data_IF_000805136395
#
_entry.id   IF_000805136395
#
_cell.length_a   1.000
_cell.length_b   1.000
_cell.length_c   1.000
_cell.angle_alpha   90.00
_cell.angle_beta   90.00
_cell.angle_gamma   90.00
#
_symmetry.space_group_name_H-M   'P 1'
#
loop_
_entity.id
_entity.type
_entity.pdbx_description
1 polymer ?
#
# COMPACT_ATOMS: atom_id res chain seq x y z
N UNK A 1 5.95 4.47 53.85
CA UNK A 1 6.52 5.18 52.15
C UNK A 1 5.14 4.55 51.53
N UNK A 2 4.73 5.42 50.79
CA UNK A 2 3.84 5.21 50.01
C UNK A 2 3.96 4.96 48.42
N UNK A 3 3.77 4.00 48.11
CA UNK A 3 4.87 3.29 46.30
C UNK A 3 4.09 4.51 45.35
N UNK A 4 4.87 5.14 45.13
CA UNK A 4 4.55 6.02 44.14
C UNK A 4 4.31 4.85 43.05
N UNK A 5 3.14 4.44 42.24
CA UNK A 5 2.56 3.77 41.37
C UNK A 5 2.47 4.92 39.96
N UNK A 6 4.02 5.18 39.70
CA UNK A 6 4.05 5.69 38.04
C UNK A 6 2.90 5.42 36.97
N UNK A 7 2.27 6.05 36.27
CA UNK A 7 1.16 5.35 35.84
C UNK A 7 1.84 5.67 34.33
N UNK A 8 2.17 4.50 34.02
CA UNK A 8 2.63 3.92 32.56
C UNK A 8 1.53 4.18 31.68
N UNK A 9 1.05 5.42 30.52
CA UNK A 9 0.46 5.65 30.01
C UNK A 9 1.24 4.91 28.76
N UNK A 10 0.56 4.26 28.19
CA UNK A 10 0.27 3.08 27.05
C UNK A 10 -0.32 3.82 26.61
N UNK A 11 0.19 4.85 25.52
CA UNK A 11 0.31 5.24 24.16
C UNK A 11 -0.55 4.72 23.51
N UNK A 12 -1.73 4.65 23.24
CA UNK A 12 -2.45 3.71 22.14
C UNK A 12 -2.36 4.43 20.11
N UNK A 13 -2.16 3.31 19.55
CA UNK A 13 -2.22 3.95 18.31
C UNK A 13 -3.19 4.86 18.17
N UNK A 14 -4.08 5.47 18.83
CA UNK A 14 -5.17 6.63 19.11
C UNK A 14 -4.13 7.53 19.41
N UNK A 15 -2.98 7.57 20.05
CA UNK A 15 -2.28 8.97 20.82
C UNK A 15 -1.74 9.08 20.02
N UNK A 16 -1.04 8.90 18.95
CA UNK A 16 0.05 9.41 17.81
C UNK A 16 -0.41 9.82 16.88
N UNK A 17 -2.00 9.83 16.46
CA UNK A 17 -2.68 11.02 15.84
C UNK A 17 -2.99 12.10 16.12
N UNK A 18 -2.21 12.70 17.18
CA UNK A 18 -2.73 13.77 18.08
C UNK A 18 -2.07 14.99 17.58
N UNK A 19 -1.68 14.82 16.17
CA UNK A 19 -0.94 16.16 15.74
C UNK A 19 -1.64 16.34 13.92
N UNK A 20 -2.60 15.19 13.50
CA UNK A 20 -2.67 15.34 12.42
C UNK A 20 -2.38 16.51 11.27
N UNK A 21 -1.55 16.12 10.02
CA UNK A 21 -1.53 17.25 9.71
C UNK A 21 -2.70 18.03 8.71
N UNK A 22 -2.76 19.24 8.23
CA UNK A 22 -3.96 20.06 7.71
C UNK A 22 -4.12 19.37 6.28
N UNK A 23 -3.46 18.02 5.55
CA UNK A 23 -4.00 17.16 4.55
C UNK A 23 -4.69 16.49 5.27
N UNK A 24 -3.88 15.81 5.93
CA UNK A 24 -4.60 14.58 7.10
C UNK A 24 -6.27 14.74 7.47
N UNK A 25 -6.63 16.22 7.89
CA UNK A 25 -7.59 16.86 8.53
C UNK A 25 -8.21 16.56 7.44
N UNK A 26 -8.18 17.65 5.82
CA UNK A 26 -8.98 17.70 4.60
C UNK A 26 -9.63 15.95 4.03
N UNK A 27 -8.50 15.18 4.26
CA UNK A 27 -9.01 13.63 3.64
C UNK A 27 -9.77 13.31 4.76
N UNK A 28 -9.63 13.57 5.41
CA UNK A 28 -10.67 12.60 6.76
C UNK A 28 -11.67 13.38 6.93
N UNK A 29 -11.55 14.56 6.27
CA UNK A 29 -13.43 15.45 5.99
C UNK A 29 -13.92 15.23 4.93
N UNK A 30 -13.27 14.60 4.03
CA UNK A 30 -13.48 14.19 2.54
C UNK A 30 -14.64 12.90 2.73
N UNK A 31 -15.87 12.65 3.49
CA UNK A 31 -16.20 11.90 3.18
C UNK A 31 -17.27 11.88 2.13
N UNK A 32 -17.35 12.43 1.38
CA UNK A 32 -18.06 12.42 -0.25
C UNK A 32 -17.41 11.85 -0.91
N UNK A 33 -15.96 11.69 -1.25
CA UNK A 33 -14.85 10.67 -1.83
C UNK A 33 -15.75 8.78 -1.33
N UNK A 34 -16.51 8.76 -0.31
CA UNK A 34 -16.42 7.18 -0.11
C UNK A 34 -16.70 6.29 -0.90
N UNK A 35 -18.17 7.18 -1.46
CA UNK A 35 -19.39 6.16 -2.56
C UNK A 35 -18.48 6.24 -3.77
N UNK A 36 -17.84 7.37 -4.47
CA UNK A 36 -17.47 6.96 -5.99
C UNK A 36 -15.99 6.11 -6.07
N UNK A 37 -15.19 6.34 -4.87
CA UNK A 37 -13.87 5.21 -4.02
C UNK A 37 -14.62 3.87 -4.12
N UNK A 38 -16.14 3.34 -3.19
CA UNK A 38 -16.48 2.31 -3.21
C UNK A 38 -16.94 1.42 -4.53
N UNK A 39 -17.27 2.67 -5.48
CA UNK A 39 -17.61 2.08 -6.89
C UNK A 39 -16.47 1.68 -7.58
N UNK A 40 -15.68 2.46 -7.75
CA UNK A 40 -14.42 2.35 -8.23
C UNK A 40 -13.99 1.18 -7.86
N UNK A 41 -13.88 0.73 -6.71
CA UNK A 41 -13.24 -0.39 -6.09
C UNK A 41 -14.38 -1.77 -6.52
N UNK A 42 -15.48 -1.71 -6.76
CA UNK A 42 -16.18 -2.81 -6.76
C UNK A 42 -15.98 -2.78 -8.29
N UNK A 43 -15.69 -1.82 -9.49
CA UNK A 43 -15.64 -2.15 -10.72
C UNK A 43 -14.19 -3.12 -10.85
N UNK A 44 -13.48 -2.54 -10.07
CA UNK A 44 -11.52 -3.69 -10.40
C UNK A 44 -12.18 -4.68 -9.99
N UNK A 45 -13.18 -4.70 -8.58
CA UNK A 45 -12.87 -6.62 -8.44
C UNK A 45 -13.77 -7.13 -9.48
N UNK A 46 -14.76 -6.71 -9.72
CA UNK A 46 -15.94 -7.57 -10.93
C UNK A 46 -14.88 -7.62 -12.20
N UNK A 47 -13.80 -6.78 -12.40
CA UNK A 47 -13.22 -7.17 -13.39
C UNK A 47 -12.49 -8.64 -13.22
N UNK A 48 -12.17 -8.34 -12.05
CA UNK A 48 -11.30 -9.83 -11.75
C UNK A 48 -11.99 -11.02 -11.60
N UNK A 49 -13.10 -10.63 -11.00
CA UNK A 49 -14.24 -11.35 -10.93
C UNK A 49 -14.71 -12.03 -12.43
N UNK A 50 -15.17 -11.75 -13.60
CA UNK A 50 -15.66 -11.73 -14.75
C UNK A 50 -14.10 -12.17 -15.42
N UNK A 51 -13.13 -12.15 -15.06
CA UNK A 51 -12.07 -12.80 -15.89
C UNK A 51 -11.72 -14.19 -15.34
N UNK A 52 -12.43 -14.53 -13.89
CA UNK A 52 -12.15 -16.06 -13.40
C UNK A 52 -11.18 -16.04 -13.02
N UNK A 53 -10.80 -17.76 -13.41
CA UNK A 53 -9.24 -17.53 -13.17
C UNK A 53 -7.85 -16.85 -13.36
N UNK A 54 -7.88 -17.22 -15.01
CA UNK A 54 -7.11 -15.58 -15.07
C UNK A 54 -7.18 -14.65 -14.59
N UNK A 55 -8.22 -14.05 -13.79
CA UNK A 55 -8.36 -12.81 -13.20
C UNK A 55 -7.47 -12.81 -12.04
N UNK A 56 -7.64 -13.83 -11.27
CA UNK A 56 -7.31 -14.45 -9.94
C UNK A 56 -5.57 -14.38 -10.08
N UNK A 57 -4.70 -15.09 -11.09
CA UNK A 57 -3.81 -15.11 -11.35
C UNK A 57 -3.09 -13.52 -12.13
N UNK A 58 -4.10 -12.79 -12.22
CA UNK A 58 -3.23 -11.69 -12.65
C UNK A 58 -3.63 -10.66 -11.21
N UNK A 59 -4.35 -10.94 -10.69
CA UNK A 59 -4.15 -9.82 -9.19
C UNK A 59 -3.38 -10.64 -8.44
N UNK A 60 -3.11 -11.82 -8.16
CA UNK A 60 -1.97 -12.21 -7.64
C UNK A 60 -0.57 -11.69 -8.08
N UNK A 61 0.10 -11.65 -9.82
CA UNK A 61 0.68 -11.10 -10.24
C UNK A 61 1.05 -9.53 -9.32
N UNK A 62 0.03 -9.09 -9.68
CA UNK A 62 0.22 -7.33 -9.52
C UNK A 62 -0.11 -6.87 -8.04
N UNK A 63 -0.51 -7.95 -7.23
CA UNK A 63 -0.39 -7.63 -5.37
C UNK A 63 1.33 -8.27 -5.19
N UNK A 64 1.94 -8.76 -6.27
CA UNK A 64 2.96 -9.10 -6.31
C UNK A 64 3.20 -10.68 -5.24
N UNK A 65 2.26 -11.34 -4.78
CA UNK A 65 2.34 -12.72 -4.18
C UNK A 65 2.61 -14.00 -5.09
N UNK A 66 2.32 -14.03 -5.78
CA UNK A 66 2.95 -15.29 -6.68
C UNK A 66 3.22 -14.65 -8.51
N UNK A 67 4.54 -15.25 -8.63
CA UNK A 67 5.28 -15.55 -8.23
C UNK A 67 6.16 -15.35 -7.64
N UNK A 68 6.47 -13.46 -7.51
CA UNK A 68 7.56 -12.56 -6.92
C UNK A 68 7.60 -13.00 -5.37
N UNK A 69 6.66 -13.34 -4.59
CA UNK A 69 6.83 -13.38 -2.87
C UNK A 69 6.56 -11.74 -2.56
N UNK A 70 7.01 -10.95 -3.19
CA UNK A 70 6.75 -9.44 -2.89
C UNK A 70 6.35 -8.21 -3.73
N UNK A 71 6.04 -7.02 -2.76
CA UNK A 71 5.15 -6.05 -3.35
C UNK A 71 5.18 -5.79 -4.43
N UNK A 72 4.62 -5.99 -5.66
CA UNK A 72 5.09 -5.41 -7.10
C UNK A 72 5.29 -3.77 -7.52
N UNK A 73 3.88 -3.37 -6.74
CA UNK A 73 3.96 -2.02 -7.24
C UNK A 73 5.21 -0.86 -6.33
N UNK A 74 5.65 -1.39 -5.12
CA UNK A 74 6.51 -0.58 -4.78
C UNK A 74 8.01 -0.32 -5.66
N UNK A 75 7.82 -1.58 -6.10
CA UNK A 75 9.36 -1.83 -7.15
C UNK A 75 9.18 -1.26 -8.47
N UNK A 76 8.24 -1.17 -8.73
CA UNK A 76 7.33 -0.73 -9.69
C UNK A 76 7.34 1.04 -10.29
N UNK A 77 7.23 1.69 -8.78
CA UNK A 77 7.25 3.18 -8.88
C UNK A 77 8.68 3.59 -9.18
N UNK A 78 10.04 2.94 -9.02
CA UNK A 78 11.12 3.47 -8.95
C UNK A 78 11.31 3.51 -10.35
N UNK A 79 11.22 3.13 -11.57
CA UNK A 79 10.83 3.09 -12.85
C UNK A 79 10.46 4.80 -13.06
N UNK A 80 9.41 5.12 -13.20
CA UNK A 80 8.97 6.38 -13.28
C UNK A 80 9.74 7.74 -12.53
N UNK A 81 9.74 7.22 -11.31
CA UNK A 81 11.26 8.22 -10.09
C UNK A 81 11.89 8.69 -10.78
N UNK A 82 12.87 7.48 -11.00
CA UNK A 82 14.10 7.16 -11.48
C UNK A 82 13.94 8.57 -13.12
N UNK A 83 13.48 7.63 -14.16
CA UNK A 83 13.46 8.32 -15.69
C UNK A 83 13.13 9.50 -15.24
N UNK A 84 12.16 10.08 -14.47
CA UNK A 84 11.18 11.34 -14.72
C UNK A 84 12.29 12.37 -14.18
N UNK A 85 13.38 12.17 -12.66
CA UNK A 85 14.31 12.71 -12.63
C UNK A 85 15.71 13.08 -13.48
N UNK A 86 15.43 12.27 -14.27
CA UNK A 86 16.82 12.16 -15.21
C UNK A 86 16.05 12.60 -16.70
N UNK A 87 15.15 12.41 -16.87
CA UNK A 87 14.12 13.95 -17.52
C UNK A 87 14.47 15.10 -17.56
N UNK A 88 13.85 15.43 -16.11
CA UNK A 88 13.43 16.63 -15.44
C UNK A 88 15.31 17.65 -16.04
N UNK A 89 16.36 17.30 -15.42
CA UNK A 89 17.37 17.23 -15.45
C UNK A 89 17.81 17.80 -16.73
N UNK A 90 17.84 16.44 -17.82
CA UNK A 90 17.77 16.64 -19.35
C UNK A 90 17.35 17.57 -20.13
N UNK A 91 16.44 17.64 -19.68
CA UNK A 91 15.55 19.10 -20.34
C UNK A 91 15.98 20.20 -20.25
N UNK A 92 16.39 20.56 -18.92
CA UNK A 92 16.83 21.86 -18.60
C UNK A 92 18.36 21.87 -18.70
N UNK A 93 19.32 20.90 -18.76
CA UNK A 93 20.29 21.17 -19.20
C UNK A 93 20.71 21.24 -21.09
N UNK A 94 19.72 20.56 -21.76
CA UNK A 94 19.80 21.05 -22.76
C UNK A 94 18.67 22.32 -23.41
N UNK A 95 18.32 22.65 -22.84
CA UNK A 95 17.21 23.94 -22.97
C UNK A 95 18.35 25.43 -22.42
N UNK A 96 19.15 25.25 -21.21
CA UNK A 96 19.83 26.27 -20.92
C UNK A 96 21.20 26.37 -21.24
N UNK A 97 21.84 25.01 -21.13
CA UNK A 97 23.55 24.85 -21.38
C UNK A 97 23.82 24.23 -22.80
N UNK A 98 22.81 23.86 -23.14
CA UNK A 98 22.50 22.69 -24.42
C UNK A 98 23.98 21.60 -24.74
N UNK A 99 24.42 21.40 -23.37
CA UNK A 99 25.19 20.28 -22.84
C UNK A 99 24.82 18.84 -23.31
N UNK A 100 23.42 18.84 -23.63
CA UNK A 100 23.10 17.19 -24.31
C UNK A 100 21.83 17.47 -25.09
N UNK A 101 21.71 16.43 -26.31
CA UNK A 101 21.06 16.12 -26.82
C UNK A 101 19.05 16.79 -26.56
N UNK A 102 18.99 17.15 -26.83
CA UNK A 102 17.45 17.85 -26.64
C UNK A 102 16.10 16.40 -26.88
N UNK A 103 16.98 15.11 -27.23
CA UNK A 103 15.68 13.95 -27.09
C UNK A 103 15.86 12.89 -25.96
N UNK A 104 16.62 13.28 -25.45
CA UNK A 104 16.85 12.43 -23.77
C UNK A 104 15.86 12.43 -23.03
N UNK A 105 15.25 13.69 -22.79
CA UNK A 105 14.13 14.33 -21.78
C UNK A 105 12.88 13.51 -22.44
N UNK A 106 12.43 13.54 -23.75
CA UNK A 106 11.22 12.75 -24.44
C UNK A 106 11.39 11.18 -23.98
N UNK A 107 12.77 10.88 -24.22
CA UNK A 107 13.22 9.40 -24.67
C UNK A 107 12.67 8.88 -22.81
N UNK A 108 13.33 9.63 -21.68
CA UNK A 108 13.15 9.12 -20.44
C UNK A 108 11.74 9.35 -20.01
N UNK A 109 10.96 10.98 -20.65
CA UNK A 109 9.15 11.11 -20.60
C UNK A 109 9.10 9.16 -20.64
N UNK A 110 8.99 8.90 -22.03
CA UNK A 110 8.29 7.68 -22.63
C UNK A 110 8.69 6.44 -21.69
N UNK A 111 9.90 6.40 -20.98
CA UNK A 111 10.15 4.98 -20.33
C UNK A 111 9.12 5.50 -19.02
N UNK A 112 9.41 6.69 -18.41
CA UNK A 112 8.67 7.18 -17.08
C UNK A 112 7.07 6.90 -17.17
N UNK A 113 6.34 7.49 -18.12
CA UNK A 113 4.86 7.11 -18.93
C UNK A 113 4.93 5.37 -18.61
N UNK A 114 5.56 4.39 -19.55
CA UNK A 114 5.76 3.36 -19.59
C UNK A 114 5.34 2.62 -17.70
N UNK A 115 6.73 2.87 -17.09
CA UNK A 115 6.70 2.69 -15.62
C UNK A 115 5.51 3.40 -14.86
N UNK A 116 5.20 4.27 -14.89
CA UNK A 116 3.90 4.46 -14.11
C UNK A 116 2.40 3.98 -14.67
N UNK A 117 2.58 3.72 -16.09
CA UNK A 117 1.22 3.02 -16.49
C UNK A 117 1.36 1.36 -15.43
N UNK A 118 2.39 0.56 -15.64
CA UNK A 118 2.58 -0.46 -14.82
C UNK A 118 2.52 -0.17 -13.19
N UNK A 119 3.05 0.69 -12.68
CA UNK A 119 2.73 0.81 -11.41
C UNK A 119 1.43 1.34 -10.99
N UNK A 120 0.21 2.28 -11.94
CA UNK A 120 -0.84 2.38 -11.64
C UNK A 120 -1.67 0.50 -11.95
N UNK A 121 -0.80 -0.19 -12.58
CA UNK A 121 -2.38 -1.78 -12.82
C UNK A 121 -1.80 -1.94 -11.52
N UNK A 122 -0.44 -2.39 -10.75
CA UNK A 122 -0.47 -2.92 -9.71
C UNK A 122 -0.69 -2.27 -7.78
N UNK A 123 -1.05 -0.95 -8.30
CA UNK A 123 -1.59 0.12 -7.26
C UNK A 123 -3.04 0.40 -7.19
N UNK A 124 -3.74 0.36 -8.28
CA UNK A 124 -5.23 0.10 -8.49
C UNK A 124 -5.17 -1.48 -8.11
N UNK A 125 -4.74 -2.77 -8.43
CA UNK A 125 -4.73 -4.19 -7.21
C UNK A 125 -4.73 -3.95 -5.79
N UNK A 126 -3.86 -3.10 -5.41
CA UNK A 126 -3.36 -2.63 -4.23
C UNK A 126 -4.57 -1.49 -3.55
N UNK A 127 -4.89 -0.93 -4.42
CA UNK A 127 -6.31 0.06 -3.86
C UNK A 127 -7.76 -0.98 -3.32
N UNK A 128 -7.56 -2.73 -3.92
CA UNK A 128 -9.14 -3.27 -3.78
C UNK A 128 -9.05 -3.40 -2.46
N UNK A 129 -8.16 -3.41 -1.29
CA UNK A 129 -7.85 -3.99 -0.08
C UNK A 129 -8.07 -3.03 0.99
N UNK A 130 -7.96 -1.81 0.46
CA UNK A 130 -8.05 -0.61 1.44
C UNK A 130 -9.66 -0.11 2.01
N UNK A 131 -9.64 0.46 2.63
CA UNK A 131 -11.15 0.69 3.67
C UNK A 131 -10.93 2.11 4.45
N UNK A 132 -12.44 2.63 4.66
CA UNK A 132 -12.52 4.02 5.43
C UNK A 132 -11.57 5.01 5.19
N UNK A 133 -10.38 5.30 6.12
CA UNK A 133 -9.88 6.61 6.17
C UNK A 133 -8.71 6.00 5.28
N UNK A 134 -7.88 4.87 4.88
CA UNK A 134 -7.07 4.19 4.33
C UNK A 134 -7.78 4.53 2.48
N UNK A 135 -9.07 4.15 2.56
CA UNK A 135 -9.09 4.50 1.04
C UNK A 135 -9.08 5.70 0.49
N UNK A 136 -9.61 6.45 1.13
CA UNK A 136 -9.42 7.91 0.92
C UNK A 136 -8.42 8.39 0.62
N UNK A 137 -7.34 7.71 1.29
CA UNK A 137 -5.52 8.47 1.10
C UNK A 137 -5.54 7.70 0.01
N UNK A 138 -5.48 6.06 -0.30
CA UNK A 138 -5.57 5.49 -1.42
C UNK A 138 -6.01 6.18 -2.93
N UNK A 139 -7.56 6.82 -2.73
CA UNK A 139 -8.15 7.08 -3.82
C UNK A 139 -7.82 8.54 -4.34
N UNK A 140 -7.07 9.49 -3.44
CA UNK A 140 -6.60 10.81 -3.40
C UNK A 140 -5.16 10.38 -4.09
N UNK A 141 -4.28 9.23 -3.84
CA UNK A 141 -2.85 9.72 -4.11
C UNK A 141 -3.31 8.86 -5.55
N UNK A 142 -4.05 7.78 -5.84
CA UNK A 142 -4.39 7.18 -7.40
C UNK A 142 -4.75 8.08 -8.21
N UNK A 143 -6.02 9.15 -7.73
CA UNK A 143 -6.19 9.93 -8.86
C UNK A 143 -5.69 11.23 -8.94
N UNK A 144 -4.56 11.57 -8.32
CA UNK A 144 -3.46 12.95 -8.26
C UNK A 144 -2.50 12.20 -9.54
N UNK A 145 -1.91 11.04 -8.92
CA UNK A 145 -1.33 10.43 -10.03
C UNK A 145 -1.94 10.20 -10.78
N UNK A 146 -3.11 9.80 -11.11
CA UNK A 146 -3.79 9.26 -13.00
C UNK A 146 -3.44 10.30 -13.84
N UNK A 147 -4.09 11.76 -12.98
CA UNK A 147 -4.07 13.21 -13.56
C UNK A 147 -2.25 13.84 -13.83
N UNK A 148 -1.59 13.39 -13.20
CA UNK A 148 0.05 13.51 -13.54
C UNK A 148 0.41 12.65 -14.42
N UNK A 149 -0.17 11.59 -14.83
CA UNK A 149 0.28 10.75 -15.72
C UNK A 149 -0.32 11.35 -17.04
N UNK A 150 -1.82 11.58 -17.12
CA UNK A 150 -2.14 12.54 -18.18
C UNK A 150 -1.38 13.70 -19.10
N UNK A 151 -0.92 14.69 -17.72
CA UNK A 151 -0.33 15.68 -17.92
C UNK A 151 0.94 15.50 -18.76
N UNK A 152 1.72 14.62 -18.17
CA UNK A 152 3.12 13.69 -18.56
C UNK A 152 2.72 13.23 -20.01
N UNK A 153 1.49 12.48 -20.61
CA UNK A 153 1.39 12.57 -21.79
C UNK A 153 1.10 13.61 -22.93
N UNK A 154 0.66 14.51 -22.44
CA UNK A 154 0.23 15.84 -23.02
C UNK A 154 1.70 16.69 -22.91
N UNK A 155 2.62 16.58 -21.85
CA UNK A 155 3.60 16.79 -22.46
C UNK A 155 4.25 16.11 -23.67
N UNK A 156 4.43 14.81 -23.60
CA UNK A 156 5.23 13.93 -24.79
C UNK A 156 4.49 14.54 -26.01
N UNK A 157 3.36 14.49 -26.33
CA UNK A 157 2.47 14.97 -27.23
C UNK A 157 3.41 16.48 -27.94
N UNK A 158 3.09 17.13 -26.85
CA UNK A 158 3.25 18.76 -27.17
C UNK A 158 4.87 18.42 -27.62
N UNK A 159 5.98 18.31 -27.37
CA UNK A 159 7.31 17.84 -27.94
C UNK A 159 7.22 17.11 -28.86
N UNK A 160 6.42 16.27 -30.14
CA UNK A 160 6.34 15.83 -30.82
C UNK A 160 6.07 16.66 -31.84
N UNK A 161 5.26 18.01 -31.79
CA UNK A 161 4.72 18.77 -32.89
C UNK A 161 5.60 20.07 -33.62
N UNK A 162 7.15 19.30 -33.88
CA UNK A 162 7.91 19.66 -34.55
C UNK A 162 7.84 21.34 -34.56
N UNK A 163 7.92 21.87 -32.88
CA UNK A 163 7.51 23.37 -32.72
C UNK A 163 8.79 23.63 -31.66
N UNK A 164 9.66 24.82 -31.10
CA UNK A 164 9.94 25.03 -30.82
C UNK A 164 9.63 25.63 -29.35
N UNK A 165 7.94 26.14 -29.79
CA UNK A 165 7.55 26.99 -28.37
C UNK A 165 6.60 25.96 -27.68
N UNK A 166 5.88 24.64 -28.54
CA UNK A 166 5.30 23.83 -28.20
C UNK A 166 6.50 22.63 -27.31
N UNK A 167 7.48 22.58 -27.66
CA UNK A 167 8.67 21.95 -27.11
C UNK A 167 8.93 22.41 -25.86
N UNK A 168 8.62 23.39 -25.40
CA UNK A 168 9.21 24.57 -24.38
C UNK A 168 8.03 24.45 -23.63
N UNK A 169 6.68 24.81 -23.78
CA UNK A 169 5.26 24.83 -23.06
C UNK A 169 5.41 22.43 -22.54
N UNK A 170 5.86 22.11 -23.40
CA UNK A 170 6.33 20.47 -23.08
C UNK A 170 7.01 20.39 -21.91
N UNK A 171 7.92 20.65 -21.92
CA UNK A 171 9.14 20.85 -20.95
C UNK A 171 8.57 21.47 -19.50
N UNK A 172 8.07 22.74 -19.91
CA UNK A 172 7.38 23.27 -18.41
C UNK A 172 6.22 22.01 -17.96
N UNK A 173 4.97 21.79 -18.53
CA UNK A 173 4.15 21.22 -18.05
C UNK A 173 4.87 19.50 -17.10
N UNK A 174 5.71 18.88 -17.68
CA UNK A 174 6.41 17.81 -17.15
C UNK A 174 7.06 18.06 -15.93
N UNK A 175 7.62 19.55 -16.53
CA UNK A 175 8.16 20.02 -14.89
C UNK A 175 7.34 20.54 -13.69
N UNK A 176 6.20 20.98 -13.96
CA UNK A 176 5.12 20.81 -12.90
C UNK A 176 5.12 19.73 -12.62
N UNK A 177 4.29 18.40 -13.39
CA UNK A 177 3.74 17.31 -13.18
C UNK A 177 5.30 16.72 -12.46
N UNK A 178 6.24 16.88 -12.47
CA UNK A 178 7.33 15.89 -11.57
C UNK A 178 7.39 16.08 -10.28
N UNK A 179 7.30 17.89 -10.23
CA UNK A 179 6.83 18.58 -8.81
C UNK A 179 5.82 17.86 -8.14
N UNK A 180 5.13 17.53 -8.73
CA UNK A 180 3.27 17.07 -8.36
C UNK A 180 3.71 15.69 -7.70
N UNK A 181 4.13 14.60 -9.21
CA UNK A 181 4.84 13.24 -8.63
C UNK A 181 5.34 13.25 -7.51
N UNK A 182 6.31 14.16 -7.29
CA UNK A 182 7.37 14.04 -5.89
C UNK A 182 6.29 14.27 -4.63
N UNK A 183 5.06 15.34 -4.57
CA UNK A 183 4.01 15.34 -3.91
C UNK A 183 3.09 14.39 -3.62
N UNK A 184 2.63 13.73 -4.49
CA UNK A 184 1.86 12.33 -4.77
C UNK A 184 2.74 11.43 -4.23
N UNK A 185 3.87 11.43 -4.29
CA UNK A 185 4.77 9.87 -3.96
C UNK A 185 4.88 10.14 -2.16
N UNK A 186 4.54 11.49 -1.48
CA UNK A 186 4.72 11.52 -0.12
C UNK A 186 3.23 10.85 0.06
N UNK A 187 1.91 11.15 -0.68
CA UNK A 187 0.85 10.96 0.02
C UNK A 187 0.93 9.28 -0.39
N UNK A 188 1.79 8.43 -1.41
CA UNK A 188 1.75 6.74 -0.93
C UNK A 188 2.62 6.76 -0.05
N UNK A 189 3.91 7.05 0.44
CA UNK A 189 4.53 6.74 1.69
C UNK A 189 3.18 6.99 2.72
N UNK A 190 2.26 7.92 3.04
CA UNK A 190 1.97 7.60 4.19
C UNK A 190 0.88 6.38 3.93
N UNK A 191 0.63 6.33 2.91
CA UNK A 191 -0.27 4.66 3.10
C UNK A 191 0.40 3.85 3.40
N UNK A 192 1.79 3.53 3.24
CA UNK A 192 2.81 2.40 3.44
C UNK A 192 3.00 2.26 5.14
N UNK A 193 3.68 3.52 5.24
CA UNK A 193 4.19 4.02 6.48
C UNK A 193 3.28 4.27 7.23
N UNK A 194 2.61 4.76 7.16
CA UNK A 194 1.24 5.46 8.19
C UNK A 194 0.26 4.78 8.70
N UNK A 195 -0.62 3.91 7.48
CA UNK A 195 -1.70 3.06 7.48
C UNK A 195 -1.19 1.45 7.86
N UNK A 196 0.25 1.13 6.98
CA UNK A 196 0.45 -0.32 7.01
C UNK A 196 -0.04 -0.70 5.90
N UNK A 197 -0.83 0.13 4.74
CA UNK A 197 -1.67 -0.22 3.34
C UNK A 197 -0.66 -1.58 2.81
N UNK A 198 -0.84 -2.69 2.52
CA UNK A 198 -0.09 -4.16 2.32
C UNK A 198 1.36 -4.15 3.00
N UNK A 199 1.58 -4.04 4.19
CA UNK A 199 2.35 -4.45 5.25
C UNK A 199 1.92 -5.48 5.57
N UNK A 200 2.67 -6.17 6.14
CA UNK A 200 2.66 -7.42 6.94
C UNK A 200 2.59 -6.94 8.46
N UNK A 201 1.28 -6.84 9.20
CA UNK A 201 1.44 -6.08 10.47
C UNK A 201 1.96 -7.09 11.57
N UNK A 202 2.38 -8.62 11.06
CA UNK A 202 3.53 -9.27 11.57
C UNK A 202 5.28 -9.27 11.53
N UNK A 203 5.31 -8.31 10.80
CA UNK A 203 6.81 -7.57 10.26
C UNK A 203 7.95 -6.83 11.36
N UNK A 204 7.26 -6.24 12.53
CA UNK A 204 7.81 -5.55 13.29
C UNK A 204 7.78 -6.25 14.97
N UNK A 205 7.11 -7.30 14.93
CA UNK A 205 7.21 -8.07 16.05
C UNK A 205 8.43 -9.10 15.91
N UNK A 206 9.05 -9.74 17.18
CA UNK A 206 10.02 -10.05 17.11
C UNK A 206 9.64 -11.46 17.50
N UNK A 207 9.54 -12.60 17.13
CA UNK A 207 8.83 -13.76 17.51
C UNK A 207 10.29 -14.09 18.61
N UNK A 208 9.70 -15.04 19.69
CA UNK A 208 11.01 -16.02 20.65
C UNK A 208 11.38 -17.08 19.93
N UNK A 209 13.03 -17.34 19.77
CA UNK A 209 13.60 -17.98 19.49
C UNK A 209 13.58 -18.89 20.33
N UNK A 210 13.34 -19.12 21.58
CA UNK A 210 13.74 -19.92 22.35
C UNK A 210 12.25 -20.71 22.71
N UNK A 211 11.88 -21.68 23.39
CA UNK A 211 11.20 -22.32 23.94
C UNK A 211 9.82 -21.11 25.36
N UNK A 212 8.90 -20.81 24.56
CA UNK A 212 8.00 -20.08 25.79
C UNK A 212 6.82 -21.07 26.10
N UNK A 213 6.70 -21.08 27.60
CA UNK A 213 5.52 -21.29 28.20
C UNK A 213 4.72 -20.41 28.04
N UNK A 214 3.50 -20.86 27.02
CA UNK A 214 1.99 -20.28 27.33
C UNK A 214 0.78 -20.47 28.07
N UNK A 215 1.20 -21.29 28.42
CA UNK A 215 0.27 -22.25 29.33
C UNK A 215 -0.17 -23.77 29.26
N UNK A 216 -0.66 -24.27 30.49
CA UNK A 216 -0.86 -26.05 30.70
C UNK A 216 -1.56 -26.41 29.28
N UNK A 217 -1.76 -27.75 29.07
CA UNK A 217 -2.20 -28.04 27.70
C UNK A 217 -3.56 -28.07 27.97
N UNK A 218 -4.45 -27.76 29.46
CA UNK A 218 -5.74 -28.00 29.62
C UNK A 218 -6.27 -26.68 29.88
N UNK A 219 -5.71 -25.47 29.52
CA UNK A 219 -5.99 -24.37 28.70
C UNK A 219 -6.45 -23.94 27.82
N UNK A 220 -6.10 -25.16 26.74
CA UNK A 220 -6.48 -25.28 25.31
C UNK A 220 -7.51 -26.32 25.17
N UNK A 221 -8.68 -25.86 24.83
CA UNK A 221 -9.69 -26.92 24.99
C UNK A 221 -10.13 -26.78 23.13
N UNK A 222 -10.69 -28.31 22.77
CA UNK A 222 -10.73 -28.33 21.47
C UNK A 222 -11.21 -27.41 20.70
N UNK A 223 -11.44 -27.44 19.53
CA UNK A 223 -11.74 -26.22 18.30
C UNK A 223 -11.67 -25.06 19.22
N UNK A 224 -11.46 -24.49 20.24
CA UNK A 224 -11.44 -23.60 20.73
C UNK A 224 -10.42 -22.06 20.68
N UNK A 225 -10.35 -20.93 19.73
CA UNK A 225 -9.08 -19.86 19.52
C UNK A 225 -8.92 -19.51 20.96
N UNK A 226 -7.52 -19.56 21.34
CA UNK A 226 -7.31 -18.91 22.75
C UNK A 226 -5.92 -18.14 21.90
N UNK A 227 -5.73 -16.48 22.42
CA UNK A 227 -4.76 -15.97 22.07
C UNK A 227 -3.93 -15.77 23.57
N UNK A 228 -3.05 -16.16 23.02
CA UNK A 228 -1.61 -16.45 24.26
C UNK A 228 -0.52 -15.40 23.89
N UNK A 229 0.30 -15.32 24.77
CA UNK A 229 1.67 -14.44 24.39
C UNK A 229 2.78 -15.09 24.74
N UNK A 230 3.92 -15.19 23.31
CA UNK A 230 4.84 -15.52 23.77
C UNK A 230 5.96 -14.65 23.23
N UNK A 231 6.64 -14.23 24.53
CA UNK A 231 7.50 -13.10 24.53
C UNK A 231 6.77 -11.51 23.83
N UNK A 232 7.31 -11.34 22.99
CA UNK A 232 6.24 -10.14 21.86
C UNK A 232 5.27 -10.35 21.31
N UNK A 233 5.50 -11.56 21.14
CA UNK A 233 4.81 -12.08 19.90
C UNK A 233 3.14 -12.52 20.80
N UNK A 234 2.19 -11.57 20.08
CA UNK A 234 0.52 -12.51 20.54
C UNK A 234 0.32 -13.69 19.45
N UNK A 235 0.00 -14.63 19.85
CA UNK A 235 -0.58 -16.05 19.71
C UNK A 235 -1.17 -17.01 19.54
N UNK A 236 -1.99 -16.68 18.37
CA UNK A 236 -3.18 -17.59 18.31
C UNK A 236 -3.23 -19.62 18.65
N UNK A 237 -3.48 -20.20 19.62
CA UNK A 237 -3.14 -21.23 19.64
C UNK A 237 -4.72 -21.91 19.57
N UNK A 238 -4.52 -22.85 18.59
CA UNK A 238 -5.77 -24.08 19.07
C UNK A 238 -5.36 -25.25 18.91
N UNK A 239 -6.35 -25.86 19.97
CA UNK A 239 -6.38 -28.11 19.54
C UNK A 239 -7.56 -28.50 18.17
N UNK A 240 -6.96 -28.65 17.81
CA UNK A 240 -7.56 -29.55 16.40
C UNK A 240 -7.28 -31.57 16.77
N UNK A 241 -7.99 -31.97 16.74
CA UNK A 241 -7.63 -33.63 16.43
C UNK A 241 -7.01 -34.33 17.64
N UNK A 242 -7.18 -32.83 18.95
CA UNK A 242 -5.86 -33.43 20.02
C UNK A 242 -4.73 -32.91 19.94
N UNK A 243 -4.54 -32.49 18.77
CA UNK A 243 -2.93 -31.64 18.37
C UNK A 243 -3.02 -30.17 18.83
N UNK A 244 -2.05 -29.46 19.12
CA UNK A 244 -2.35 -27.82 19.81
C UNK A 244 -1.23 -27.08 18.43
N UNK A 245 -2.42 -26.62 17.63
CA UNK A 245 -1.64 -25.75 16.40
C UNK A 245 -1.13 -24.13 17.03
N UNK A 246 -0.24 -23.18 16.47
CA UNK A 246 -0.33 -22.05 16.71
C UNK A 246 0.07 -20.97 15.55
N UNK A 247 -0.32 -19.76 15.38
CA UNK A 247 0.24 -18.98 14.72
C UNK A 247 0.03 -17.83 15.15
N UNK A 248 0.22 -16.89 14.26
CA UNK A 248 0.39 -15.44 14.89
C UNK A 248 -0.90 -14.76 15.08
N UNK A 249 -1.49 -14.11 16.27
CA UNK A 249 -3.09 -13.95 16.75
C UNK A 249 -3.47 -13.13 15.82
N UNK A 250 -2.58 -12.11 15.42
CA UNK A 250 -2.70 -10.54 14.07
C UNK A 250 -2.60 -11.03 12.92
N UNK A 251 -3.21 -10.58 12.49
CA UNK A 251 -3.88 -11.06 10.75
C UNK A 251 -2.60 -10.24 10.26
N UNK A 252 -2.06 -10.98 9.31
CA UNK A 252 -1.00 -10.02 8.43
C UNK A 252 -1.76 -9.36 7.42
N UNK A 253 -3.02 -9.52 7.14
CA UNK A 253 -3.59 -8.55 5.80
C UNK A 253 -3.87 -6.86 6.53
N UNK A 254 -4.51 -6.76 7.63
CA UNK A 254 -5.22 -5.64 8.17
C UNK A 254 -5.17 -5.56 10.13
N UNK A 255 -4.23 -6.22 10.58
CA UNK A 255 -4.07 -6.64 12.05
C UNK A 255 -5.10 -6.71 12.44
N UNK A 256 -6.37 -7.31 12.05
CA UNK A 256 -7.67 -8.01 12.84
C UNK A 256 -6.77 -8.90 13.46
N UNK A 257 -7.61 -9.36 15.11
CA UNK A 257 -7.74 -10.24 16.12
C UNK A 257 -8.33 -11.72 15.42
N UNK A 258 -7.29 -12.56 14.92
CA UNK A 258 -7.94 -13.93 14.30
C UNK A 258 -8.29 -14.98 16.11
N UNK A 259 -7.58 -14.57 16.95
CA UNK A 259 -8.14 -15.30 17.62
C UNK A 259 -9.92 -14.82 18.58
N UNK A 260 -10.37 -13.49 17.51
CA UNK A 260 -11.55 -13.24 17.53
C UNK A 260 -12.83 -14.34 16.33
N UNK A 261 -11.93 -14.50 15.62
CA UNK A 261 -11.97 -15.28 14.07
C UNK A 261 -13.16 -16.56 14.32
N UNK A 262 -13.65 -16.89 13.12
CA UNK A 262 -14.41 -18.23 13.03
C UNK A 262 -13.29 -19.64 12.15
N UNK A 263 -13.04 -20.22 12.92
CA UNK A 263 -12.84 -21.50 12.72
C UNK A 263 -13.34 -22.91 12.26
N UNK A 264 -12.98 -22.49 10.88
CA UNK A 264 -13.74 -23.67 9.92
C UNK A 264 -12.86 -24.77 9.75
N UNK A 265 -13.24 -26.29 10.51
CA UNK A 265 -11.93 -27.13 10.01
C UNK A 265 -10.52 -26.75 10.77
N UNK A 266 -9.44 -26.92 10.07
CA UNK A 266 -8.38 -26.29 9.67
C UNK A 266 -7.93 -24.40 9.66
N UNK A 267 -8.81 -23.96 9.33
CA UNK A 267 -9.36 -22.43 8.68
C UNK A 267 -9.51 -21.75 9.94
N UNK A 268 -8.69 -20.32 10.07
CA UNK A 268 -9.06 -19.27 10.74
C UNK A 268 -9.41 -18.23 9.90
N UNK A 269 -10.79 -18.07 10.46
CA UNK A 269 -11.42 -16.82 9.22
C UNK A 269 -11.31 -15.62 10.16
N UNK A 270 -10.65 -14.34 10.14
CA UNK A 270 -10.38 -13.33 10.35
C UNK A 270 -11.49 -12.67 10.27
N UNK A 271 -11.83 -11.92 11.19
CA UNK A 271 -13.45 -11.36 11.94
C UNK A 271 -13.67 -9.98 10.88
N UNK A 272 -12.74 -9.16 10.22
CA UNK A 272 -12.67 -8.16 9.72
C UNK A 272 -13.11 -8.18 8.26
N UNK A 273 -11.56 -9.10 7.85
CA UNK A 273 -12.37 -8.85 6.15
C UNK A 273 -12.78 -10.52 5.64
N UNK A 274 -12.36 -11.43 6.36
CA UNK A 274 -12.32 -12.80 6.09
C UNK A 274 -11.08 -13.60 5.12
N UNK A 275 -9.90 -13.32 5.81
CA UNK A 275 -8.70 -13.32 5.50
C UNK A 275 -8.86 -14.54 5.87
N UNK A 276 -7.99 -15.61 5.34
CA UNK A 276 -8.06 -17.50 5.40
C UNK A 276 -6.59 -17.64 6.02
N UNK A 277 -6.47 -18.39 7.49
CA UNK A 277 -4.70 -18.76 7.32
C UNK A 277 -5.21 -20.50 8.22
N UNK A 278 -4.49 -20.66 7.40
CA UNK A 278 -4.73 -22.28 7.71
C UNK A 278 -3.37 -22.73 8.38
#
# INVERSE_FOLDING_TARGET
MAEERKRVVVESRKDIERNPSALDRWIDGATWMDGPAETLQNWILKLYEVLGPPGQTLKDLLHGTRPLGHPLHPALTDVPLGAFTVMFLADWLALVSRAIPSEIGPFCLIVGILGMLAAAAAGYTDYTGTFGKERRYAVTHGLTMTLLLVAMIISLVLRYQHSATLFFFGVLISTLAFGGVIWAAYLGGHLTFGFGTMVNHNAFVEGTTEWTAVGSAKDFAEGKPVRVQAGDMPVLVVRLGGRLNAIAAVCTHAGGPLDEGKLEGDIIICPWHGSHFC
#
